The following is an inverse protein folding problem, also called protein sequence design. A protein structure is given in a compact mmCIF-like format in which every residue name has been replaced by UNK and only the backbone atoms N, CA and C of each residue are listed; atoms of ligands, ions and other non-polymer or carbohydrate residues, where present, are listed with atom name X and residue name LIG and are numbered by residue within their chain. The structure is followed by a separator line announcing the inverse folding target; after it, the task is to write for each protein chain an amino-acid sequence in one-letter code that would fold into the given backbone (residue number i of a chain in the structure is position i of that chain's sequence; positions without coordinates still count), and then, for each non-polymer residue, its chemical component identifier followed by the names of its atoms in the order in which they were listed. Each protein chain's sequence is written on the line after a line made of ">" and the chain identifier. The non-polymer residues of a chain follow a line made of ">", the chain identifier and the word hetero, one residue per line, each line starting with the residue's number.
data_IF_883633576666
#
_entry.id   IF_883633576666
#
_cell.length_a   1.000
_cell.length_b   1.000
_cell.length_c   1.000
_cell.angle_alpha   90.00
_cell.angle_beta   90.00
_cell.angle_gamma   90.00
#
_symmetry.space_group_name_H-M   'P 1'
#
loop_
_entity.id
_entity.type
_entity.pdbx_description
1 polymer ?
#
# COMPACT_ATOMS: atom_id res chain seq x y z
N UNK A 1 -5.25 -23.28 6.85
CA UNK A 1 -5.90 -21.65 6.80
C UNK A 1 -5.97 -21.60 5.87
N UNK A 2 -6.67 -20.76 5.06
CA UNK A 2 -7.47 -20.10 4.02
C UNK A 2 -6.28 -20.13 3.02
N UNK A 3 -6.02 -20.77 1.63
CA UNK A 3 -4.92 -20.40 0.73
C UNK A 3 -4.80 -18.98 0.17
N UNK A 4 -4.28 -18.24 0.20
CA UNK A 4 -4.32 -16.80 -0.97
C UNK A 4 -5.16 -16.78 -1.92
N UNK A 5 -6.03 -17.70 -2.53
CA UNK A 5 -6.37 -17.85 -3.49
C UNK A 5 -7.31 -16.87 -4.10
N UNK A 6 -7.74 -15.95 -5.04
CA UNK A 6 -8.26 -15.46 -5.25
C UNK A 6 -7.93 -13.92 -5.14
N UNK A 7 -7.14 -13.75 -4.71
CA UNK A 7 -6.19 -12.25 -4.53
C UNK A 7 -5.53 -11.92 -5.55
N UNK A 8 -5.46 -10.53 -5.78
CA UNK A 8 -5.20 -9.72 -6.79
C UNK A 8 -4.30 -8.73 -5.92
N UNK A 9 -3.12 -8.29 -6.15
CA UNK A 9 -1.84 -7.25 -5.48
C UNK A 9 -1.16 -6.68 -6.26
N UNK A 10 -0.81 -5.15 -5.65
CA UNK A 10 0.25 -4.72 -6.33
C UNK A 10 0.83 -3.77 -4.90
N UNK A 11 2.11 -3.42 -5.69
CA UNK A 11 2.98 -2.78 -4.64
C UNK A 11 3.41 -1.52 -5.44
N UNK A 12 3.34 -0.23 -4.52
CA UNK A 12 4.02 1.06 -4.99
C UNK A 12 5.31 1.08 -4.13
N UNK A 13 6.71 1.52 -4.56
CA UNK A 13 7.51 2.38 -4.12
C UNK A 13 7.92 3.37 -4.01
N UNK A 14 8.03 4.30 -3.49
CA UNK A 14 8.51 5.28 -3.31
C UNK A 14 9.91 5.98 -3.03
N UNK A 15 10.56 6.59 -4.27
CA UNK A 15 11.76 7.09 -4.16
C UNK A 15 12.36 8.13 -4.68
N UNK A 16 13.56 8.62 -4.66
CA UNK A 16 14.48 9.39 -5.42
C UNK A 16 15.32 9.33 -5.77
N UNK A 17 15.36 10.35 -7.41
CA UNK A 17 16.84 9.99 -8.15
C UNK A 17 17.09 11.05 -8.41
N UNK A 18 18.81 11.41 -8.71
CA UNK A 18 18.89 12.78 -9.47
C UNK A 18 18.53 12.62 -10.79
N UNK A 19 18.37 13.69 -11.75
CA UNK A 19 19.08 14.23 -13.36
C UNK A 19 19.94 13.58 -13.55
N UNK A 20 20.05 12.01 -14.54
CA UNK A 20 21.43 12.26 -15.24
C UNK A 20 21.73 12.79 -15.81
N UNK A 21 23.28 13.06 -15.96
CA UNK A 21 24.23 14.03 -16.24
C UNK A 21 23.87 14.35 -17.86
N UNK A 22 23.16 13.01 -18.63
CA UNK A 22 23.37 12.51 -19.78
C UNK A 22 22.00 13.30 -20.64
N UNK A 23 21.07 13.38 -19.28
CA UNK A 23 20.04 14.13 -20.24
C UNK A 23 20.02 15.95 -19.33
N UNK A 24 20.93 16.44 -19.15
CA UNK A 24 20.61 17.75 -18.95
C UNK A 24 20.25 18.97 -20.04
N UNK A 25 20.11 18.63 -21.29
CA UNK A 25 19.30 19.19 -22.22
C UNK A 25 17.84 18.81 -21.36
N UNK A 26 17.13 18.51 -21.28
CA UNK A 26 15.95 18.04 -20.46
C UNK A 26 15.60 18.90 -19.38
N UNK A 27 16.50 19.29 -18.12
CA UNK A 27 16.66 19.94 -16.88
C UNK A 27 15.96 21.05 -17.09
N UNK A 28 15.93 21.71 -18.31
CA UNK A 28 14.80 22.84 -18.05
C UNK A 28 13.35 22.68 -19.11
N UNK A 29 12.92 21.18 -19.58
CA UNK A 29 11.95 21.15 -20.39
C UNK A 29 11.14 19.26 -19.63
N UNK A 30 11.53 19.03 -18.65
CA UNK A 30 11.25 17.88 -17.95
C UNK A 30 12.02 16.75 -17.41
N UNK A 31 12.50 17.85 -16.23
CA UNK A 31 13.94 17.18 -15.28
C UNK A 31 13.54 15.48 -14.80
N UNK A 32 11.95 15.70 -14.14
CA UNK A 32 11.36 14.61 -13.74
C UNK A 32 11.26 13.34 -14.60
N UNK A 33 10.67 13.64 -15.72
CA UNK A 33 10.48 12.90 -16.40
C UNK A 33 11.85 12.04 -17.08
N UNK A 34 12.74 12.90 -17.22
CA UNK A 34 14.59 12.11 -17.43
C UNK A 34 14.87 11.89 -16.71
N UNK A 35 14.29 12.28 -15.16
CA UNK A 35 15.11 10.78 -14.05
C UNK A 35 14.45 9.77 -14.25
N UNK A 36 13.31 9.63 -14.25
CA UNK A 36 12.30 8.39 -14.25
C UNK A 36 13.03 7.06 -15.38
N UNK A 37 12.96 8.11 -16.32
CA UNK A 37 12.82 7.53 -17.37
C UNK A 37 14.27 6.30 -17.62
N UNK A 38 15.46 7.55 -17.06
CA UNK A 38 16.59 6.45 -17.06
C UNK A 38 17.04 5.54 -15.85
N UNK A 39 16.17 5.67 -14.90
CA UNK A 39 15.81 4.35 -14.02
C UNK A 39 15.10 3.21 -14.51
N UNK A 40 14.04 3.91 -15.36
CA UNK A 40 13.54 2.55 -16.41
C UNK A 40 13.82 2.03 -17.76
N UNK A 41 15.00 3.03 -18.50
CA UNK A 41 15.44 2.17 -19.10
C UNK A 41 16.74 1.33 -18.87
N UNK A 42 17.60 1.71 -17.33
CA UNK A 42 18.40 1.14 -17.08
C UNK A 42 17.92 -0.44 -16.34
N UNK A 43 16.80 -0.98 -15.59
CA UNK A 43 16.44 -1.64 -15.06
C UNK A 43 15.71 -2.61 -16.27
N UNK A 44 15.32 -1.24 -17.51
CA UNK A 44 14.97 -2.56 -18.70
C UNK A 44 15.81 -3.34 -19.38
N UNK A 45 17.15 -2.71 -19.44
CA UNK A 45 18.33 -3.23 -20.08
C UNK A 45 19.05 -4.17 -18.81
N UNK A 46 18.62 -4.16 -17.93
CA UNK A 46 19.66 -5.58 -17.09
C UNK A 46 18.09 -6.89 -16.59
N UNK A 47 17.12 -6.53 -16.96
CA UNK A 47 16.27 -7.20 -16.49
C UNK A 47 15.82 -7.98 -17.72
N UNK A 48 14.30 -9.53 -17.32
CA UNK A 48 13.42 -9.38 -18.50
C UNK A 48 12.27 -8.83 -17.93
N UNK A 49 12.25 -8.17 -17.31
CA UNK A 49 10.87 -7.44 -16.58
C UNK A 49 10.51 -6.87 -17.74
N UNK A 50 8.97 -6.98 -17.47
CA UNK A 50 8.47 -5.57 -18.53
C UNK A 50 8.50 -4.04 -17.64
N UNK A 51 8.81 -3.39 -18.13
CA UNK A 51 9.31 -2.18 -17.64
C UNK A 51 8.68 -1.14 -18.87
N UNK A 52 7.82 -0.11 -18.29
CA UNK A 52 7.37 0.98 -18.59
C UNK A 52 7.50 2.29 -18.03
N UNK A 53 7.44 3.60 -18.63
CA UNK A 53 7.40 4.82 -17.73
C UNK A 53 6.89 5.37 -18.20
N UNK A 54 5.24 6.14 -17.32
CA UNK A 54 4.51 7.44 -17.77
C UNK A 54 5.35 8.90 -17.77
N UNK A 55 5.06 9.35 -19.55
CA UNK A 55 5.31 10.75 -19.77
C UNK A 55 4.02 11.27 -19.31
N UNK A 56 4.67 12.78 -18.76
CA UNK A 56 3.63 13.90 -17.79
C UNK A 56 4.55 15.01 -18.73
N UNK A 57 3.38 15.32 -19.76
CA UNK A 57 3.26 16.75 -20.64
C UNK A 57 2.07 17.39 -20.64
N UNK A 58 2.13 18.28 -21.32
CA UNK A 58 1.06 18.91 -21.99
C UNK A 58 0.28 17.88 -23.15
N UNK A 59 -0.66 18.06 -24.00
CA UNK A 59 -0.54 17.02 -25.35
C UNK A 59 -0.22 17.74 -26.65
N UNK A 60 0.08 18.84 -26.64
CA UNK A 60 1.06 19.45 -27.71
C UNK A 60 2.52 19.03 -27.22
N UNK A 61 2.88 18.89 -26.21
CA UNK A 61 4.50 19.24 -25.60
C UNK A 61 4.85 17.70 -25.73
N UNK A 62 6.33 17.48 -25.41
CA UNK A 62 7.07 16.34 -25.50
C UNK A 62 7.80 16.23 -24.15
N UNK A 63 7.72 15.16 -23.52
CA UNK A 63 8.62 15.13 -22.58
C UNK A 63 10.17 14.33 -22.66
N UNK A 64 11.16 13.75 -22.09
CA UNK A 64 12.19 12.99 -22.51
C UNK A 64 12.14 11.26 -22.49
N UNK A 65 10.83 10.71 -22.00
CA UNK A 65 10.22 9.92 -22.43
C UNK A 65 9.71 9.23 -23.84
N UNK A 66 8.70 11.03 -24.23
CA UNK A 66 8.54 9.86 -25.43
C UNK A 66 8.58 10.59 -26.65
N UNK A 67 10.05 11.67 -26.20
CA UNK A 67 11.05 12.25 -27.46
C UNK A 67 11.64 10.86 -27.75
N UNK A 68 12.20 10.17 -26.65
CA UNK A 68 13.08 8.62 -27.05
C UNK A 68 12.14 7.28 -27.49
N UNK A 69 11.18 6.92 -26.43
CA UNK A 69 10.19 5.56 -26.86
C UNK A 69 9.72 5.64 -28.26
N UNK A 70 10.23 4.46 -28.69
CA UNK A 70 8.94 4.76 -30.12
C UNK A 70 7.81 4.35 -30.33
N UNK A 71 7.30 5.18 -31.24
CA UNK A 71 5.85 5.71 -31.01
C UNK A 71 4.70 3.96 -31.20
N UNK A 72 5.69 3.23 -31.68
CA UNK A 72 4.57 1.98 -31.15
C UNK A 72 4.93 1.28 -30.29
N UNK A 73 5.64 2.05 -29.13
CA UNK A 73 5.70 1.24 -27.77
C UNK A 73 4.95 2.65 -27.10
N UNK A 74 4.40 3.33 -27.82
CA UNK A 74 3.20 4.32 -26.93
C UNK A 74 1.83 4.30 -26.71
N UNK A 75 1.29 4.35 -25.55
CA UNK A 75 -0.09 3.56 -24.90
C UNK A 75 -0.52 4.69 -24.32
N UNK A 76 -1.57 5.64 -24.75
CA UNK A 76 -1.34 7.11 -24.60
C UNK A 76 -0.29 7.65 -23.72
N UNK A 77 -0.22 7.90 -22.60
CA UNK A 77 0.51 8.82 -21.19
C UNK A 77 1.79 7.35 -21.13
N UNK A 78 1.35 5.97 -21.59
CA UNK A 78 2.37 5.21 -21.06
C UNK A 78 3.12 4.58 -21.87
N UNK A 79 4.68 4.92 -21.75
CA UNK A 79 5.88 4.62 -22.90
C UNK A 79 6.50 3.56 -22.53
N UNK A 80 6.06 2.01 -23.27
CA UNK A 80 6.70 0.41 -22.79
C UNK A 80 8.16 0.77 -23.23
N UNK A 81 9.28 0.81 -22.44
CA UNK A 81 10.45 0.21 -22.89
C UNK A 81 11.11 -1.47 -22.99
N UNK A 82 10.14 -2.05 -22.48
CA UNK A 82 10.42 -3.66 -22.51
C UNK A 82 9.32 -4.51 -21.79
N UNK A 83 8.67 -5.20 -22.49
CA UNK A 83 7.63 -6.10 -21.89
C UNK A 83 7.97 -7.50 -23.03
N UNK A 84 8.50 -8.49 -22.63
CA UNK A 84 8.46 -9.78 -23.34
C UNK A 84 7.70 -10.31 -24.49
N UNK A 85 6.61 -10.37 -23.88
CA UNK A 85 5.00 -11.51 -24.03
C UNK A 85 4.54 -9.98 -25.10
N UNK A 86 4.83 -9.30 -25.36
CA UNK A 86 4.41 -7.76 -26.12
C UNK A 86 3.05 -7.20 -25.60
N UNK A 87 2.16 -6.52 -25.99
CA UNK A 87 1.17 -5.64 -25.58
C UNK A 87 0.04 -5.94 -26.77
N UNK A 88 -0.83 -6.10 -26.30
CA UNK A 88 -2.07 -5.88 -27.22
C UNK A 88 -3.00 -5.30 -27.25
N UNK A 89 -3.67 -4.44 -28.03
CA UNK A 89 -4.10 -3.26 -28.38
C UNK A 89 -5.40 -3.71 -27.25
N UNK A 90 -5.43 -2.29 -26.71
CA UNK A 90 -6.84 -2.12 -25.82
C UNK A 90 -6.16 -2.93 -23.78
N UNK A 91 -4.73 -3.18 -23.87
CA UNK A 91 -4.62 -3.69 -22.56
C UNK A 91 -4.03 -2.60 -21.52
N UNK A 92 -3.87 -2.69 -20.41
CA UNK A 92 -3.35 -1.67 -19.08
C UNK A 92 -2.08 -1.82 -19.23
N UNK A 93 -1.34 -1.24 -19.60
CA UNK A 93 -0.12 -1.25 -19.40
C UNK A 93 0.34 -1.03 -17.77
N UNK A 94 -0.43 -0.44 -16.93
CA UNK A 94 -0.22 -0.08 -15.77
C UNK A 94 -0.45 -1.76 -14.86
N UNK A 95 -1.50 -2.54 -15.57
CA UNK A 95 -1.52 -3.93 -15.23
C UNK A 95 -0.31 -5.48 -15.12
N UNK A 96 0.36 -4.65 -16.38
CA UNK A 96 1.55 -5.68 -17.06
C UNK A 96 2.67 -5.36 -16.27
N UNK A 97 3.34 -4.11 -16.59
CA UNK A 97 4.84 -3.58 -16.60
C UNK A 97 4.70 -3.29 -15.26
N UNK A 98 6.20 -2.83 -14.58
CA UNK A 98 6.96 -1.76 -14.05
C UNK A 98 6.87 -0.81 -14.32
N UNK A 99 5.77 -0.13 -13.68
CA UNK A 99 5.67 0.94 -14.51
C UNK A 99 6.29 2.63 -13.32
N UNK A 100 6.90 3.47 -13.82
CA UNK A 100 7.65 4.41 -13.67
C UNK A 100 6.84 5.70 -13.37
N UNK A 101 6.48 6.18 -12.66
CA UNK A 101 5.59 7.63 -13.04
C UNK A 101 6.19 8.91 -11.68
N UNK A 102 5.46 9.82 -11.58
CA UNK A 102 6.40 10.72 -10.82
C UNK A 102 5.40 10.82 -9.92
N UNK A 103 6.17 11.03 -8.59
CA UNK A 103 5.91 11.33 -7.31
C UNK A 103 5.69 12.74 -6.89
N UNK A 104 4.77 13.02 -6.18
CA UNK A 104 5.45 14.09 -5.34
C UNK A 104 5.18 14.01 -3.48
N UNK A 105 6.95 14.11 -3.52
CA UNK A 105 7.69 13.83 -2.25
C UNK A 105 7.82 14.70 -1.34
N UNK A 106 7.45 15.21 -0.35
CA UNK A 106 8.06 16.42 1.26
C UNK A 106 9.40 16.49 1.39
N UNK A 107 9.66 15.29 0.66
CA UNK A 107 11.92 15.45 0.99
C UNK A 107 12.09 16.29 2.50
N UNK A 108 11.81 15.20 3.64
CA UNK A 108 10.90 15.85 5.14
C UNK A 108 12.66 15.75 5.84
N UNK A 109 13.71 14.95 5.62
CA UNK A 109 15.05 14.54 5.56
C UNK A 109 15.96 15.94 4.99
N UNK A 110 16.58 16.66 6.25
CA UNK A 110 17.80 17.69 5.47
C UNK A 110 18.43 17.15 4.40
N UNK A 111 19.29 16.38 3.92
CA UNK A 111 19.93 15.86 3.27
C UNK A 111 18.90 15.75 1.76
N UNK A 112 17.61 15.13 1.95
CA UNK A 112 17.28 15.11 0.56
C UNK A 112 16.14 16.64 0.53
N UNK A 113 16.04 17.42 1.21
CA UNK A 113 15.83 18.85 1.14
C UNK A 113 16.94 19.50 -0.07
N UNK A 114 18.17 18.82 0.94
CA UNK A 114 19.18 20.14 0.48
C UNK A 114 19.20 19.31 -1.30
N UNK A 115 19.30 17.74 -1.74
CA UNK A 115 19.63 17.38 -2.63
C UNK A 115 18.59 18.10 -4.07
N UNK A 116 17.43 18.15 -3.33
CA UNK A 116 15.75 18.62 -4.32
C UNK A 116 15.71 18.01 -5.33
N UNK A 117 16.11 16.49 -5.42
CA UNK A 117 15.96 15.05 -6.37
C UNK A 117 14.23 14.81 -6.47
N UNK A 118 14.40 14.49 -8.30
CA UNK A 118 12.78 14.21 -8.55
C UNK A 118 12.17 13.11 -7.77
N UNK A 119 10.66 13.03 -7.24
CA UNK A 119 10.23 12.18 -6.78
C UNK A 119 9.94 10.97 -7.91
N UNK A 120 9.79 9.79 -7.46
CA UNK A 120 9.72 8.57 -8.69
C UNK A 120 8.86 7.47 -7.57
N UNK A 121 7.91 7.24 -8.25
CA UNK A 121 6.86 6.06 -7.81
C UNK A 121 7.05 4.53 -8.85
N UNK A 122 7.70 3.84 -8.11
CA UNK A 122 7.71 2.35 -8.80
C UNK A 122 6.38 1.76 -8.70
N UNK A 123 5.56 1.27 -9.70
CA UNK A 123 4.63 0.68 -9.50
C UNK A 123 4.58 -1.07 -9.76
N UNK A 124 4.19 -1.84 -9.44
CA UNK A 124 4.27 -2.88 -9.48
C UNK A 124 3.32 -3.69 -10.92
N UNK A 125 3.06 -4.68 -11.80
CA UNK A 125 2.21 -5.19 -12.55
C UNK A 125 1.29 -5.75 -11.54
N UNK A 126 0.11 -5.94 -11.58
CA UNK A 126 -0.75 -6.78 -10.58
C UNK A 126 -0.20 -8.22 -10.88
N UNK A 127 0.20 -8.75 -9.11
CA UNK A 127 0.44 -9.78 -9.27
C UNK A 127 -1.10 -10.76 -8.81
N UNK A 128 -0.80 -12.32 -8.80
CA UNK A 128 -1.76 -13.16 -8.59
C UNK A 128 -1.15 -13.79 -7.09
N UNK A 129 -2.50 -14.58 -6.48
CA UNK A 129 -1.67 -14.90 -5.34
C UNK A 129 -0.14 -16.19 -5.87
N UNK A 130 0.15 -16.96 -6.60
CA UNK A 130 1.04 -17.34 -6.88
C UNK A 130 2.22 -16.99 -6.74
N UNK A 131 2.48 -15.11 -6.80
CA UNK A 131 3.32 -15.00 -6.72
C UNK A 131 4.02 -14.68 -5.25
N UNK A 132 2.97 -14.30 -4.45
CA UNK A 132 3.08 -14.66 -2.65
C UNK A 132 3.99 -15.94 -2.42
N UNK A 133 3.15 -16.75 -2.63
CA UNK A 133 3.34 -18.44 -2.74
C UNK A 133 4.63 -18.74 -2.92
N UNK A 134 5.03 -18.06 -4.61
CA UNK A 134 6.19 -18.18 -4.87
C UNK A 134 7.59 -17.36 -3.62
N UNK A 135 6.82 -16.33 -2.70
CA UNK A 135 8.30 -15.31 -1.65
C UNK A 135 8.07 -14.18 -2.45
N UNK A 136 7.58 -13.69 -3.76
CA UNK A 136 7.78 -12.49 -4.58
C UNK A 136 8.75 -12.69 -5.69
N UNK A 137 9.14 -13.52 -5.87
CA UNK A 137 10.69 -13.67 -7.02
C UNK A 137 10.93 -12.67 -7.99
N UNK A 138 9.50 -12.15 -8.45
CA UNK A 138 9.22 -10.60 -9.75
C UNK A 138 9.85 -9.93 -8.75
N UNK A 139 9.31 -9.51 -7.73
CA UNK A 139 10.15 -8.16 -6.82
C UNK A 139 11.49 -8.54 -6.25
N UNK A 140 11.53 -9.49 -6.08
CA UNK A 140 13.56 -9.70 -5.49
C UNK A 140 14.03 -10.10 -6.38
N UNK A 141 13.89 -9.65 -7.97
CA UNK A 141 14.74 -9.55 -8.99
C UNK A 141 14.66 -8.02 -9.44
N UNK A 142 13.62 -7.34 -9.40
CA UNK A 142 13.72 -6.12 -9.75
C UNK A 142 14.55 -5.54 -8.60
N UNK A 143 14.07 -5.15 -7.01
CA UNK A 143 14.96 -5.31 -6.23
C UNK A 143 16.41 -4.93 -6.07
N UNK A 144 16.72 -6.56 -6.47
CA UNK A 144 18.14 -6.67 -6.63
C UNK A 144 18.72 -5.99 -7.99
N UNK A 145 17.98 -5.94 -9.27
CA UNK A 145 18.81 -5.31 -10.23
C UNK A 145 18.75 -3.67 -9.65
N UNK A 146 17.55 -3.22 -9.27
CA UNK A 146 18.20 -1.70 -8.53
C UNK A 146 19.11 -1.49 -7.38
N UNK A 147 19.52 -2.17 -6.61
CA UNK A 147 20.95 -2.46 -5.96
C UNK A 147 21.93 -2.36 -7.04
N UNK A 148 21.43 -2.94 -7.87
CA UNK A 148 22.61 -3.16 -8.75
C UNK A 148 23.06 -1.95 -10.04
N UNK A 149 22.49 -1.24 -9.99
CA UNK A 149 21.94 0.07 -10.96
C UNK A 149 23.43 0.79 -10.23
N UNK A 150 24.14 1.92 -11.38
CA UNK A 150 24.67 3.08 -11.41
C UNK A 150 24.61 3.90 -10.91
N UNK A 151 23.46 4.41 -10.33
CA UNK A 151 22.56 5.17 -9.54
C UNK A 151 22.26 5.73 -8.35
N UNK A 152 22.29 7.02 -7.99
CA UNK A 152 22.16 7.42 -7.13
C UNK A 152 20.72 7.09 -6.88
N UNK A 153 20.30 6.67 -5.51
CA UNK A 153 18.73 6.19 -5.34
C UNK A 153 18.93 6.53 -3.88
N UNK A 154 17.88 7.68 -3.55
CA UNK A 154 17.54 7.95 -2.31
C UNK A 154 16.28 7.80 -1.64
N UNK A 155 16.11 6.98 -0.46
CA UNK A 155 14.54 7.23 0.25
C UNK A 155 14.65 8.44 1.92
N UNK A 156 13.60 8.79 2.02
CA UNK A 156 13.31 9.63 3.32
C UNK A 156 12.12 8.73 4.15
N UNK A 157 12.03 9.47 5.00
CA UNK A 157 10.97 9.15 6.22
C UNK A 157 9.38 9.96 5.49
N UNK A 158 9.48 10.19 3.85
CA UNK A 158 8.60 10.56 3.41
C UNK A 158 8.02 9.70 2.19
N UNK A 159 9.18 8.78 2.07
CA UNK A 159 8.65 7.45 0.81
C UNK A 159 8.33 6.54 1.59
N UNK A 160 6.95 5.86 1.12
CA UNK A 160 5.93 5.03 1.27
C UNK A 160 6.09 3.81 0.32
N UNK A 161 5.92 2.47 1.15
CA UNK A 161 5.87 1.28 -0.05
C UNK A 161 4.27 1.00 0.26
N UNK A 162 3.41 1.34 -0.53
CA UNK A 162 2.30 1.17 -0.55
C UNK A 162 1.93 -0.49 -1.15
N UNK A 163 0.66 -0.76 -0.67
CA UNK A 163 0.05 -2.25 -0.84
C UNK A 163 -1.39 -1.80 -1.25
N UNK A 164 -1.57 -2.33 -2.69
CA UNK A 164 -2.90 -2.43 -3.44
C UNK A 164 -3.28 -3.83 -3.18
N UNK A 165 -4.50 -4.39 -2.74
CA UNK A 165 -4.95 -5.89 -2.34
C UNK A 165 -6.69 -5.83 -2.94
N UNK A 166 -6.68 -6.30 -4.09
CA UNK A 166 -7.95 -6.78 -4.49
C UNK A 166 -8.36 -8.08 -4.18
N UNK A 167 -9.25 -8.47 -5.39
CA UNK A 167 -9.75 -9.92 -5.47
C UNK A 167 -10.44 -10.22 -6.70
N UNK A 168 -10.13 -11.36 -7.15
CA UNK A 168 -10.61 -12.03 -8.55
C UNK A 168 -11.80 -11.85 -8.93
N UNK A 169 -12.83 -11.54 -7.76
CA UNK A 169 -14.35 -11.37 -8.00
C UNK A 169 -14.75 -9.92 -8.35
N UNK A 170 -13.83 -9.64 -7.66
CA UNK A 170 -14.48 -7.59 -8.03
C UNK A 170 -14.66 -7.44 -6.17
N UNK A 171 -14.53 -6.11 -5.94
CA UNK A 171 -15.16 -5.76 -4.54
C UNK A 171 -16.29 -5.12 -4.51
N UNK A 172 -17.03 -6.01 -3.57
CA UNK A 172 -18.32 -5.17 -2.98
C UNK A 172 -18.13 -5.21 -1.70
N UNK A 173 -19.42 -4.15 -1.32
CA UNK A 173 -19.60 -3.52 -0.28
C UNK A 173 -19.07 -4.31 0.96
N UNK A 174 -20.00 -5.28 1.32
CA UNK A 174 -19.61 -6.87 1.84
C UNK A 174 -18.15 -6.60 2.53
N UNK A 175 -17.59 -7.00 1.18
CA UNK A 175 -16.38 -7.37 1.68
C UNK A 175 -15.39 -5.94 1.88
N UNK A 176 -15.94 -4.85 1.63
CA UNK A 176 -14.71 -3.71 2.04
C UNK A 176 -15.03 -3.35 3.25
N UNK A 177 -16.41 -3.85 3.75
CA UNK A 177 -16.95 -3.46 5.61
C UNK A 177 -15.95 -4.58 6.07
N UNK A 178 -16.23 -6.02 5.66
CA UNK A 178 -15.13 -6.78 6.95
C UNK A 178 -14.00 -6.15 6.21
N UNK A 179 -13.02 -5.94 5.57
CA UNK A 179 -11.75 -5.50 5.47
C UNK A 179 -11.58 -4.60 6.26
N UNK A 180 -12.84 -3.26 6.38
CA UNK A 180 -12.41 -2.29 6.58
C UNK A 180 -12.40 -2.75 8.41
N UNK A 181 -13.09 -3.57 9.09
CA UNK A 181 -13.35 -3.79 10.58
C UNK A 181 -12.21 -4.59 10.68
N UNK A 182 -11.59 -5.25 10.05
CA UNK A 182 -10.37 -5.74 10.25
C UNK A 182 -9.18 -4.64 10.53
N UNK A 183 -8.93 -3.54 9.52
CA UNK A 183 -7.72 -2.45 9.54
C UNK A 183 -8.22 -2.07 11.07
N UNK A 184 -9.40 -1.66 11.26
CA UNK A 184 -9.94 -0.63 12.27
C UNK A 184 -9.67 -1.24 14.28
N UNK A 185 -9.40 -2.70 13.88
CA UNK A 185 -9.10 -3.84 15.02
C UNK A 185 -7.66 -3.85 15.02
N UNK A 186 -6.95 -3.94 14.01
CA UNK A 186 -5.69 -4.04 14.05
C UNK A 186 -4.39 -3.06 13.74
N UNK A 187 -5.17 -1.95 13.43
CA UNK A 187 -4.49 -0.52 13.11
C UNK A 187 -3.45 -0.33 14.02
N UNK A 188 -3.81 -0.33 15.39
CA UNK A 188 -3.21 0.43 16.57
C UNK A 188 -1.74 -0.74 16.71
N UNK A 189 -2.01 -2.19 17.17
CA UNK A 189 -1.81 -3.56 18.39
C UNK A 189 -1.10 -4.11 17.05
N UNK A 190 -1.08 -3.84 15.50
CA UNK A 190 -0.29 -4.79 14.96
C UNK A 190 -0.24 -4.06 13.86
N UNK A 191 -0.49 -2.88 12.62
CA UNK A 191 -0.37 -2.69 11.75
C UNK A 191 1.03 -1.44 12.20
N UNK A 192 0.39 -0.66 13.29
CA UNK A 192 1.54 0.84 13.33
C UNK A 192 3.12 0.19 14.01
N UNK A 193 2.18 -0.98 14.81
CA UNK A 193 3.41 -1.67 15.82
C UNK A 193 4.10 -2.11 14.72
N UNK A 194 4.30 -2.35 13.62
CA UNK A 194 4.95 -3.41 12.55
C UNK A 194 5.93 -1.87 11.40
N UNK A 195 5.37 -1.00 11.71
CA UNK A 195 6.10 0.22 10.53
C UNK A 195 6.99 0.81 11.45
N UNK A 196 7.78 1.59 10.86
CA UNK A 196 8.80 2.71 11.26
C UNK A 196 8.19 3.83 11.99
N UNK A 197 8.72 4.36 13.50
CA UNK A 197 7.98 5.41 13.89
C UNK A 197 7.24 6.73 13.27
N UNK A 198 8.52 7.12 12.33
CA UNK A 198 8.09 8.31 11.48
C UNK A 198 6.95 8.43 10.75
N UNK A 199 6.13 6.73 10.28
CA UNK A 199 5.18 6.67 9.74
C UNK A 199 4.09 6.67 10.75
N UNK A 200 4.07 6.88 11.45
CA UNK A 200 3.00 7.15 12.53
C UNK A 200 2.16 8.36 12.68
N UNK A 201 3.05 9.44 12.28
CA UNK A 201 3.03 10.72 12.17
C UNK A 201 3.09 11.58 11.11
N UNK A 202 3.34 10.96 10.31
CA UNK A 202 3.17 11.37 8.72
C UNK A 202 1.96 11.47 8.17
N UNK A 203 1.87 12.67 7.60
CA UNK A 203 0.62 13.59 6.75
C UNK A 203 0.42 12.23 6.13
N UNK A 204 1.01 11.46 4.83
CA UNK A 204 0.86 10.16 4.17
C UNK A 204 0.13 8.70 4.72
N UNK A 205 0.49 8.58 6.15
CA UNK A 205 0.46 7.65 6.56
C UNK A 205 -0.94 7.67 7.81
N UNK A 206 -1.40 8.74 8.21
CA UNK A 206 -2.40 8.79 8.92
C UNK A 206 -3.64 7.64 9.05
N UNK A 207 -3.43 7.16 10.91
CA UNK A 207 -4.40 6.35 11.54
C UNK A 207 -6.12 6.61 10.97
N UNK A 208 -6.25 5.72 10.48
CA UNK A 208 -8.32 5.64 10.21
C UNK A 208 -8.65 6.22 11.67
N UNK A 209 -8.42 5.32 12.25
CA UNK A 209 -9.05 5.25 14.12
C UNK A 209 -8.76 6.56 14.54
N UNK A 210 -8.09 7.68 14.14
CA UNK A 210 -7.79 8.96 14.17
C UNK A 210 -8.31 9.83 13.66
N UNK A 211 -8.02 9.76 12.06
CA UNK A 211 -7.56 10.93 11.57
C UNK A 211 -9.11 11.00 10.12
N UNK A 212 -9.39 9.58 10.26
CA UNK A 212 -10.71 9.65 8.97
C UNK A 212 -12.03 10.27 9.34
N UNK A 213 -12.53 10.56 8.48
CA UNK A 213 -13.79 11.17 8.67
C UNK A 213 -14.91 10.32 9.41
N UNK A 214 -15.00 8.77 9.46
CA UNK A 214 -15.48 8.02 10.95
C UNK A 214 -15.13 8.15 11.69
N UNK A 215 -13.65 8.54 12.14
CA UNK A 215 -13.51 9.23 13.34
C UNK A 215 -13.83 10.18 13.85
N UNK A 216 -13.50 10.96 12.85
CA UNK A 216 -14.17 12.77 13.10
C UNK A 216 -15.15 13.36 13.18
N UNK A 217 -16.29 12.69 12.27
CA UNK A 217 -17.49 13.11 12.06
C UNK A 217 -18.84 12.16 13.02
N UNK A 218 -18.83 12.88 14.21
CA UNK A 218 -19.91 12.49 14.80
C UNK A 218 -21.41 11.91 13.98
N UNK A 219 -21.72 12.74 13.09
CA UNK A 219 -22.89 12.35 12.49
C UNK A 219 -22.57 11.29 11.62
N UNK A 220 -21.30 10.31 11.12
CA UNK A 220 -21.79 9.54 10.53
C UNK A 220 -22.19 8.03 11.25
N UNK A 221 -22.19 8.45 12.93
CA UNK A 221 -22.30 7.71 14.04
C UNK A 221 -23.58 6.96 14.12
N UNK A 222 -24.51 7.32 13.35
CA UNK A 222 -26.20 7.37 13.16
C UNK A 222 -26.63 5.37 13.45
N UNK A 223 -26.88 5.55 14.09
CA UNK A 223 -27.68 4.08 14.56
C UNK A 223 -28.02 3.79 13.29
N UNK A 224 -27.97 1.94 12.88
CA UNK A 224 -28.05 1.85 11.91
C UNK A 224 -29.79 1.01 12.45
N UNK A 225 -30.83 1.43 11.64
CA UNK A 225 -32.18 0.87 11.55
C UNK A 225 -32.30 -0.42 11.35
N UNK A 226 -31.32 -1.20 10.85
CA UNK A 226 -31.70 -2.33 11.24
C UNK A 226 -29.69 -3.28 11.28
N UNK A 227 -29.66 -3.51 12.81
CA UNK A 227 -28.13 -3.77 13.25
C UNK A 227 -27.72 -5.17 12.93
N UNK A 228 -28.63 -5.76 11.99
CA UNK A 228 -29.02 -7.45 11.88
C UNK A 228 -27.61 -7.85 11.02
N UNK A 229 -27.00 -7.13 10.06
CA UNK A 229 -26.14 -7.37 9.31
C UNK A 229 -24.50 -6.98 10.28
N UNK A 230 -24.62 -5.84 10.82
CA UNK A 230 -23.37 -5.84 11.92
C UNK A 230 -23.19 -6.72 13.34
N UNK A 231 -24.37 -7.17 13.99
CA UNK A 231 -24.61 -8.13 14.95
C UNK A 231 -23.96 -9.70 14.62
N UNK A 232 -24.41 -9.81 13.11
CA UNK A 232 -23.64 -11.49 12.20
C UNK A 232 -22.40 -11.41 12.21
N UNK A 233 -21.71 -10.21 12.67
CA UNK A 233 -20.15 -10.35 11.37
C UNK A 233 -19.33 -9.78 12.80
N UNK A 234 -19.90 -8.76 14.13
CA UNK A 234 -19.13 -7.78 14.89
C UNK A 234 -19.69 -8.17 16.24
N UNK A 235 -19.25 -8.83 16.76
CA UNK A 235 -19.35 -8.53 18.61
C UNK A 235 -19.70 -7.89 19.39
N UNK A 236 -20.49 -7.90 20.12
CA UNK A 236 -21.09 -6.77 21.07
C UNK A 236 -20.36 -5.51 21.77
N UNK A 237 -20.45 -4.43 21.54
CA UNK A 237 -19.49 -3.39 22.33
C UNK A 237 -19.26 -4.27 23.86
N UNK A 238 -20.05 -4.73 24.30
CA UNK A 238 -20.20 -5.17 25.56
C UNK A 238 -18.56 -6.18 25.79
N UNK A 239 -18.49 -6.53 24.60
CA UNK A 239 -16.75 -7.51 24.71
C UNK A 239 -15.60 -6.91 24.65
N UNK A 240 -15.74 -5.42 24.22
CA UNK A 240 -14.58 -4.44 23.59
C UNK A 240 -14.20 -3.85 25.33
N UNK A 241 -13.32 -4.69 25.75
CA UNK A 241 -12.40 -3.90 26.79
C UNK A 241 -11.54 -2.55 26.52
N UNK A 242 -11.52 -1.53 27.33
CA UNK A 242 -10.55 -0.42 27.27
C UNK A 242 -8.99 -1.11 27.18
N UNK A 243 -8.68 -0.62 26.45
CA UNK A 243 -7.40 -0.89 26.48
C UNK A 243 -6.37 0.07 25.04
N UNK A 244 -5.21 0.27 25.27
CA UNK A 244 -4.09 0.72 24.00
C UNK A 244 -4.92 0.91 22.53
N UNK A 245 -4.77 -0.57 22.45
CA UNK A 245 -5.55 -0.45 21.06
C UNK A 245 -6.70 0.06 20.87
N UNK A 246 -7.93 0.55 21.53
CA UNK A 246 -8.81 1.61 21.16
C UNK A 246 -9.48 2.26 21.99
N UNK A 247 -8.00 3.35 22.68
CA UNK A 247 -7.31 4.39 22.92
C UNK A 247 -8.07 4.52 24.37
N UNK A 248 -8.27 3.54 25.01
CA UNK A 248 -9.02 3.24 26.37
C UNK A 248 -10.83 3.58 26.20
N UNK A 249 -11.24 4.07 24.70
CA UNK A 249 -12.73 4.27 24.64
C UNK A 249 -13.53 3.51 23.41
N UNK A 250 -13.73 2.27 23.82
CA UNK A 250 -14.37 0.93 22.99
C UNK A 250 -15.44 1.21 22.37
N UNK A 251 -15.98 2.29 22.64
CA UNK A 251 -17.12 3.07 22.82
C UNK A 251 -17.17 4.08 21.29
N UNK A 252 -15.75 4.28 21.22
CA UNK A 252 -15.51 5.36 19.75
C UNK A 252 -15.29 4.16 18.46
N UNK A 253 -14.49 3.21 19.02
CA UNK A 253 -13.82 2.16 17.52
C UNK A 253 -15.41 1.43 17.64
N UNK A 254 -16.49 1.14 18.44
CA UNK A 254 -17.81 0.57 18.08
C UNK A 254 -18.58 1.56 17.28
N UNK A 255 -18.44 2.56 17.77
CA UNK A 255 -19.47 3.56 16.74
C UNK A 255 -18.54 3.86 15.45
N UNK A 256 -17.59 3.99 14.79
CA UNK A 256 -16.78 3.66 13.55
C UNK A 256 -17.19 2.51 13.05
N UNK A 257 -17.49 0.90 13.81
CA UNK A 257 -18.06 0.17 12.80
C UNK A 257 -19.54 0.21 12.35
N UNK A 258 -20.58 1.23 13.25
CA UNK A 258 -21.67 1.45 13.04
C UNK A 258 -21.17 2.47 11.51
N UNK A 259 -20.52 3.46 11.56
CA UNK A 259 -20.88 4.19 10.15
C UNK A 259 -19.86 2.94 9.10
N UNK A 260 -19.09 2.19 8.86
CA UNK A 260 -18.71 1.12 7.82
C UNK A 260 -19.86 0.07 7.90
N UNK A 261 -20.77 -0.60 8.73
CA UNK A 261 -21.63 -1.30 8.59
C UNK A 261 -22.92 -0.44 8.00
N UNK A 262 -22.81 0.49 8.14
CA UNK A 262 -23.74 1.85 8.06
C UNK A 262 -23.90 2.11 6.11
N UNK A 263 -22.65 1.96 5.41
CA UNK A 263 -22.56 1.93 4.17
C UNK A 263 -23.06 1.58 3.38
N UNK A 264 -23.56 1.91 2.49
CA UNK A 264 -24.48 0.81 1.36
C UNK A 264 -23.91 0.66 0.71
N UNK A 265 -23.15 1.53 -0.29
CA UNK A 265 -22.12 1.77 -1.68
C UNK A 265 -20.68 1.67 -0.83
N UNK A 266 -19.78 1.48 -2.03
CA UNK A 266 -18.27 1.71 -1.68
C UNK A 266 -17.85 3.12 -2.40
N UNK A 267 -18.18 3.46 -2.51
CA UNK A 267 -18.60 5.27 -3.09
C UNK A 267 -17.94 5.93 -1.53
N UNK A 268 -19.43 6.06 -0.67
CA UNK A 268 -19.60 6.58 0.78
C UNK A 268 -18.35 5.93 1.39
N UNK A 269 -18.39 4.40 1.42
CA UNK A 269 -17.23 3.84 2.65
C UNK A 269 -15.84 4.88 1.95
N UNK A 270 -15.10 4.79 1.05
CA UNK A 270 -14.29 5.37 0.66
C UNK A 270 -14.02 6.41 0.65
N UNK A 271 -15.29 7.33 0.61
CA UNK A 271 -15.13 8.96 1.00
C UNK A 271 -15.26 9.07 2.60
N UNK A 272 -15.97 8.31 3.24
CA UNK A 272 -15.28 8.52 5.07
C UNK A 272 -14.40 7.67 5.26
N UNK A 273 -13.36 7.00 4.67
CA UNK A 273 -12.25 6.74 5.06
C UNK A 273 -11.14 7.59 4.87
N UNK A 274 -11.38 9.03 4.43
CA UNK A 274 -10.84 9.88 3.98
C UNK A 274 -10.73 10.80 4.87
N UNK A 275 -9.60 11.49 5.46
CA UNK A 275 -9.88 12.80 6.03
C UNK A 275 -10.03 13.51 5.66
N UNK A 276 -11.12 14.56 6.33
CA UNK A 276 -12.29 15.59 5.76
C UNK A 276 -12.63 14.81 4.54
N UNK A 277 -12.94 13.85 4.21
CA UNK A 277 -13.14 13.34 2.88
C UNK A 277 -11.89 13.46 1.84
N UNK A 278 -11.33 13.88 2.12
CA UNK A 278 -10.42 14.41 0.90
C UNK A 278 -9.22 13.86 0.70
N UNK A 279 -8.33 13.30 1.76
CA UNK A 279 -6.74 13.08 1.76
C UNK A 279 -7.10 11.58 2.25
N UNK A 280 -6.14 10.86 1.47
CA UNK A 280 -6.30 9.59 2.14
C UNK A 280 -5.71 9.24 3.41
N UNK A 281 -6.20 8.74 4.34
CA UNK A 281 -5.43 7.87 5.48
C UNK A 281 -4.33 6.93 5.22
N UNK A 282 -4.37 6.16 5.78
CA UNK A 282 -2.96 5.02 6.22
C UNK A 282 -3.93 3.66 5.59
N UNK A 283 -5.23 3.99 5.31
CA UNK A 283 -5.89 2.64 4.70
C UNK A 283 -6.80 3.73 3.82
N UNK A 284 -7.15 3.29 2.57
CA UNK A 284 -8.63 3.69 1.61
C UNK A 284 -8.98 2.94 1.07
N UNK A 285 -9.73 3.04 0.06
CA UNK A 285 -10.69 2.24 -0.85
C UNK A 285 -10.49 2.58 -2.26
N UNK A 286 -9.82 2.17 -3.01
CA UNK A 286 -9.11 2.82 -4.14
C UNK A 286 -10.02 2.14 -5.78
N UNK A 287 -11.10 3.29 -5.86
CA UNK A 287 -12.17 2.64 -6.82
C UNK A 287 -11.78 3.02 -8.21
N UNK A 288 -12.13 1.90 -8.79
CA UNK A 288 -11.78 1.87 -9.97
C UNK A 288 -12.81 1.14 -10.84
N UNK A 289 -13.24 1.92 -11.89
CA UNK A 289 -14.39 1.84 -12.51
C UNK A 289 -15.24 3.28 -12.32
N UNK A 290 -15.29 4.89 -13.95
CA UNK A 290 -15.56 6.12 -13.60
C UNK A 290 -16.72 6.21 -14.38
N UNK A 291 -17.30 4.96 -15.08
CA UNK A 291 -18.76 5.24 -15.94
C UNK A 291 -20.16 5.04 -15.15
N UNK A 292 -20.32 3.93 -14.09
CA UNK A 292 -20.75 3.19 -13.62
C UNK A 292 -21.56 3.69 -12.60
N UNK A 293 -22.88 3.96 -11.74
CA UNK A 293 -23.21 4.08 -10.46
C UNK A 293 -23.62 2.97 -9.71
N UNK A 294 -22.68 1.92 -9.72
CA UNK A 294 -22.66 0.82 -8.70
C UNK A 294 -21.35 0.03 -9.22
N UNK A 295 -20.43 0.37 -8.39
CA UNK A 295 -19.03 -0.09 -8.51
C UNK A 295 -18.79 -2.09 -7.33
N UNK A 296 -20.27 -2.59 -7.36
CA UNK A 296 -20.31 -3.59 -6.65
C UNK A 296 -19.50 -4.66 -8.00
N UNK A 297 -18.22 -5.33 -7.79
CA UNK A 297 -18.06 -6.52 -8.98
C UNK A 297 -16.98 -5.53 -9.52
N UNK A 298 -16.25 -4.50 -8.76
CA UNK A 298 -15.80 -3.52 -9.71
C UNK A 298 -14.25 -3.82 -9.25
N UNK A 299 -13.24 -3.47 -10.68
CA UNK A 299 -11.71 -4.51 -10.01
C UNK A 299 -11.00 -3.46 -8.81
N UNK A 300 -11.70 -2.60 -8.18
CA UNK A 300 -11.71 -1.88 -6.87
C UNK A 300 -10.26 -2.40 -6.16
N UNK A 301 -9.78 -1.83 -5.22
CA UNK A 301 -8.77 -2.47 -4.20
C UNK A 301 -8.70 -1.69 -3.20
N UNK A 302 -8.00 -2.42 -2.23
CA UNK A 302 -7.57 -1.48 -1.22
C UNK A 302 -6.35 -0.92 -1.17
N UNK A 303 -6.29 0.14 -0.18
CA UNK A 303 -4.39 0.13 -0.48
C UNK A 303 -4.14 0.90 0.80
N UNK A 304 -3.27 0.33 1.47
CA UNK A 304 -3.02 -0.05 2.58
C UNK A 304 -1.20 0.93 2.49
N UNK A 305 -0.98 2.23 3.18
CA UNK A 305 -0.08 3.33 3.05
C UNK A 305 0.84 3.39 4.30
N UNK A 306 0.63 2.75 5.12
CA UNK A 306 1.36 2.56 6.39
C UNK A 306 3.02 2.22 6.37
N UNK A 307 3.28 1.63 5.24
CA UNK A 307 4.68 1.22 5.48
C UNK A 307 5.71 2.06 4.79
N UNK A 308 7.05 2.48 5.55
CA UNK A 308 7.97 3.14 5.04
C UNK A 308 8.47 2.21 3.83
N UNK A 309 9.35 3.30 2.89
CA UNK A 309 9.65 2.88 1.61
C UNK A 309 10.76 1.63 2.32
N UNK A 310 11.09 0.51 1.07
CA UNK A 310 12.19 -0.48 1.44
C UNK A 310 13.04 -0.78 0.04
N UNK A 311 14.08 -1.32 0.24
CA UNK A 311 14.57 -2.13 -0.53
C UNK A 311 15.41 -3.85 -0.41
N UNK A 312 15.04 -3.87 0.89
CA UNK A 312 15.17 -5.33 1.21
C UNK A 312 13.54 -6.26 0.92
N UNK A 313 14.06 -7.11 -0.05
CA UNK A 313 12.72 -8.43 -0.14
C UNK A 313 11.75 -8.43 0.64
N UNK A 314 12.94 -9.01 1.95
CA UNK A 314 12.66 -10.24 2.86
C UNK A 314 11.22 -8.93 4.29
N UNK A 315 11.63 -7.36 3.94
CA UNK A 315 10.81 -6.92 4.40
C UNK A 315 9.67 -6.39 3.94
N UNK A 316 9.70 -6.12 2.29
CA UNK A 316 8.56 -6.32 1.35
C UNK A 316 7.50 -7.27 1.75
N UNK A 317 8.16 -8.14 1.33
CA UNK A 317 7.15 -9.67 1.44
C UNK A 317 6.77 -9.97 2.66
N UNK A 318 7.11 -9.87 3.70
CA UNK A 318 6.57 -9.79 5.02
C UNK A 318 5.17 -9.02 5.14
N UNK A 319 5.29 -7.65 4.79
CA UNK A 319 4.23 -6.84 5.05
C UNK A 319 3.24 -7.03 3.90
N UNK A 320 3.63 -7.08 2.48
CA UNK A 320 2.76 -8.11 1.72
C UNK A 320 1.95 -9.11 2.08
N UNK A 321 2.49 -9.91 2.52
CA UNK A 321 1.84 -11.07 3.74
C UNK A 321 1.10 -10.80 4.33
N UNK A 322 1.10 -9.94 5.14
CA UNK A 322 0.07 -9.72 6.15
C UNK A 322 -1.20 -8.99 5.70
N UNK A 323 -0.94 -8.09 4.91
CA UNK A 323 -2.06 -7.19 4.63
C UNK A 323 -2.62 -7.97 3.26
N UNK A 324 -2.17 -8.92 2.42
CA UNK A 324 -2.64 -9.64 2.01
C UNK A 324 -3.63 -10.60 2.89
N UNK A 325 -3.37 -11.61 3.81
CA UNK A 325 -3.97 -12.09 4.85
C UNK A 325 -5.05 -11.67 5.38
N UNK A 326 -5.44 -10.01 5.38
CA UNK A 326 -6.34 -9.10 6.22
C UNK A 326 -7.94 -9.45 5.09
N UNK A 327 -7.46 -9.36 3.87
CA UNK A 327 -8.39 -9.83 2.83
C UNK A 327 -9.00 -11.35 3.00
N UNK A 328 -7.74 -11.79 2.43
CA UNK A 328 -8.08 -13.14 2.57
C UNK A 328 -9.68 -13.76 4.34
N UNK A 329 -8.45 -13.25 5.00
CA UNK A 329 -9.60 -13.01 6.43
C UNK A 329 -11.31 -12.60 6.39
N UNK A 330 -10.79 -10.85 5.55
CA UNK A 330 -12.57 -10.88 5.49
C UNK A 330 -13.33 -11.61 4.43
N UNK A 331 -13.23 -12.85 3.26
CA UNK A 331 -13.85 -13.36 2.29
C UNK A 331 -14.02 -14.61 3.28
N UNK A 332 -14.00 -15.06 4.60
CA UNK A 332 -14.52 -15.85 5.25
C UNK A 332 -16.10 -15.33 5.16
N UNK A 333 -16.97 -16.17 5.53
CA UNK A 333 -18.69 -16.27 6.14
C UNK A 333 -18.91 -15.47 7.12
N UNK A 334 -20.00 -15.44 7.44
CA UNK A 334 -20.30 -14.68 8.54
C UNK A 334 -19.88 -15.24 9.89
N UNK A 335 -19.92 -16.28 9.97
CA UNK A 335 -19.33 -17.48 11.30
C UNK A 335 -17.92 -17.48 11.12
N UNK A 336 -17.33 -17.83 10.33
CA UNK A 336 -15.86 -17.44 10.22
C UNK A 336 -15.04 -16.25 10.71
N UNK A 337 -15.76 -15.38 9.92
CA UNK A 337 -15.34 -13.63 9.83
C UNK A 337 -15.67 -13.50 11.53
N UNK A 338 -16.84 -13.59 12.27
CA UNK A 338 -17.60 -13.59 13.51
C UNK A 338 -16.32 -13.66 14.18
N UNK A 339 -15.98 -15.10 14.15
CA UNK A 339 -14.79 -15.70 15.13
C UNK A 339 -13.36 -15.63 15.08
N UNK A 340 -13.53 -14.48 13.87
CA UNK A 340 -11.90 -13.92 13.83
C UNK A 340 -12.16 -12.86 14.40
N UNK A 341 -13.17 -11.86 14.01
CA UNK A 341 -12.88 -10.90 15.03
C UNK A 341 -13.17 -10.55 16.03
N UNK A 342 -13.93 -11.95 16.88
CA UNK A 342 -13.94 -12.00 18.42
C UNK A 342 -12.74 -12.10 19.20
N UNK A 343 -11.42 -13.13 18.18
CA UNK A 343 -10.36 -13.18 18.55
C UNK A 343 -9.60 -12.32 18.60
N UNK A 344 -9.75 -11.51 17.95
CA UNK A 344 -8.87 -9.95 17.29
C UNK A 344 -9.55 -8.91 18.33
N UNK A 345 -10.90 -8.79 19.09
CA UNK A 345 -11.02 -8.65 20.71
C UNK A 345 -10.60 -9.19 21.18
N UNK A 346 -10.59 -10.03 21.90
CA UNK A 346 -9.76 -10.75 22.61
C UNK A 346 -8.34 -10.42 23.23
N UNK A 347 -7.40 -11.17 21.74
CA UNK A 347 -6.23 -10.72 22.25
C UNK A 347 -5.68 -9.38 22.23
N UNK A 348 -6.48 -8.14 21.88
CA UNK A 348 -6.40 -7.23 21.76
C UNK A 348 -6.57 -6.55 23.20
N UNK A 349 -7.67 -7.20 24.11
CA UNK A 349 -7.89 -7.00 25.50
C UNK A 349 -6.86 -8.21 26.19
N UNK A 350 -5.79 -8.27 25.83
CA UNK A 350 -4.81 -9.03 27.24
C UNK A 350 -3.84 -7.52 27.21
N UNK A 351 -3.86 -7.53 28.56
CA UNK A 351 -2.35 -6.39 28.93
C UNK A 351 -0.99 -6.84 28.87
N UNK A 352 -0.63 -6.71 27.08
CA UNK A 352 0.54 -7.41 26.91
C UNK A 352 1.30 -6.70 26.04
N UNK A 353 2.82 -6.64 26.35
CA UNK A 353 3.49 -5.63 25.22
C UNK A 353 3.61 -6.22 23.87
N UNK A 354 3.02 -8.24 23.63
CA UNK A 354 3.67 -8.72 22.24
C UNK A 354 2.18 -9.33 22.23
N UNK A 355 1.40 -8.54 22.29
CA UNK A 355 -0.23 -8.48 21.84
C UNK A 355 0.28 -9.04 19.70
N UNK A 356 0.94 -8.05 19.23
CA UNK A 356 1.26 -8.40 17.99
C UNK A 356 1.71 -9.43 17.60
N UNK A 357 2.22 -10.37 18.76
CA UNK A 357 2.66 -11.98 17.78
C UNK A 357 1.33 -12.93 18.24
N UNK A 358 0.59 -12.53 19.43
CA UNK A 358 -0.64 -13.20 19.14
C UNK A 358 -1.49 -12.68 18.13
N UNK A 359 -1.88 -11.84 17.29
CA UNK A 359 -2.34 -11.41 16.03
C UNK A 359 -1.53 -12.24 15.50
N UNK A 360 -0.84 -11.92 14.77
CA UNK A 360 0.44 -12.94 13.76
C UNK A 360 -0.06 -14.60 13.91
N UNK A 361 0.35 -15.11 14.94
CA UNK A 361 0.08 -16.28 15.33
C UNK A 361 -1.11 -17.04 14.96
N UNK A 362 -2.26 -16.53 15.69
CA UNK A 362 -3.51 -16.83 16.11
C UNK A 362 -4.63 -16.56 15.14
N UNK A 363 -4.32 -15.09 14.66
CA UNK A 363 -5.13 -14.71 13.69
C UNK A 363 -4.94 -14.68 12.23
N UNK A 364 -3.62 -14.00 11.57
CA UNK A 364 -3.09 -14.05 10.54
C UNK A 364 -2.40 -15.66 10.05
N UNK A 365 -1.94 -16.66 10.64
CA UNK A 365 -1.22 -17.56 10.88
C UNK A 365 0.05 -17.21 10.43
N UNK A 366 0.70 -16.10 10.60
CA UNK A 366 1.62 -16.07 10.30
C UNK A 366 3.30 -16.10 11.39
N UNK A 367 2.79 -16.97 12.34
CA UNK A 367 4.00 -17.62 13.35
C UNK A 367 5.37 -17.78 12.59
N UNK A 368 5.73 -18.17 11.39
CA UNK A 368 6.42 -18.39 11.03
C UNK A 368 7.53 -16.99 10.29
N UNK A 369 6.77 -15.73 10.35
CA UNK A 369 7.26 -14.43 10.33
C UNK A 369 7.64 -13.82 11.36
N UNK A 370 7.05 -14.20 12.57
CA UNK A 370 7.62 -13.20 13.22
C UNK A 370 8.86 -13.45 13.85
N UNK A 371 9.88 -13.97 14.15
CA UNK A 371 11.29 -14.05 14.31
C UNK A 371 11.85 -12.68 13.07
N UNK A 372 11.86 -12.91 11.96
CA UNK A 372 11.92 -11.74 11.04
C UNK A 372 11.45 -10.06 11.43
N UNK A 373 9.84 -10.23 12.10
CA UNK A 373 9.41 -9.09 12.46
C UNK A 373 10.15 -8.86 13.83
N UNK A 374 10.33 -9.56 14.68
CA UNK A 374 11.33 -9.22 15.66
C UNK A 374 12.76 -8.51 15.43
N UNK A 375 13.51 -9.02 14.60
CA UNK A 375 14.93 -8.53 14.15
C UNK A 375 14.38 -7.39 13.14
N UNK A 376 13.38 -7.02 12.58
CA UNK A 376 12.77 -5.44 11.65
C UNK A 376 12.68 -4.51 12.76
N UNK A 377 12.14 -4.99 14.16
CA UNK A 377 11.83 -3.73 15.14
C UNK A 377 13.49 -3.38 15.67
N UNK A 378 14.13 -3.99 15.94
CA UNK A 378 15.00 -3.92 16.92
C UNK A 378 15.69 -2.74 15.41
N UNK A 379 15.87 -3.69 14.41
CA UNK A 379 16.72 -2.18 12.96
C UNK A 379 15.81 -0.44 13.44
N UNK A 380 14.40 -0.67 13.23
CA UNK A 380 13.46 0.62 13.85
C UNK A 380 14.10 1.14 15.00
N UNK A 381 14.37 0.69 16.63
CA UNK A 381 14.70 0.88 17.82
C UNK A 381 16.11 1.31 17.95
N UNK A 382 17.27 0.43 16.26
CA UNK A 382 18.66 1.72 15.89
C UNK A 382 18.38 2.62 15.02
N UNK A 383 17.29 2.96 14.33
CA UNK A 383 16.94 4.46 13.48
C UNK A 383 17.04 4.09 12.04
N UNK A 384 17.18 2.73 12.04
CA UNK A 384 17.31 1.84 11.07
C UNK A 384 15.98 1.88 10.10
N UNK A 385 15.30 3.27 9.20
CA UNK A 385 14.13 2.73 9.11
C UNK A 385 14.03 2.00 7.87
N UNK A 386 14.69 2.84 6.64
CA UNK A 386 14.56 2.54 4.95
C UNK A 386 16.12 1.64 5.12
N UNK A 387 15.60 0.21 4.68
CA UNK A 387 16.81 -0.53 4.59
C UNK A 387 17.78 -0.39 3.35
N UNK A 388 18.91 -0.56 3.70
CA UNK A 388 19.75 -0.81 2.66
C UNK A 388 20.26 0.56 2.42
N UNK A 389 19.93 1.60 2.90
CA UNK A 389 20.46 3.20 2.83
C UNK A 389 22.04 3.20 3.86
N UNK A 390 23.06 3.75 2.95
CA UNK A 390 24.06 4.80 4.13
C UNK A 390 23.41 5.82 4.80
N UNK A 391 24.40 6.34 5.39
CA UNK A 391 24.38 7.87 6.50
C UNK A 391 23.67 8.56 5.84
N UNK A 392 23.95 8.67 4.46
CA UNK A 392 23.95 9.67 3.64
C UNK A 392 22.49 9.97 2.85
N UNK A 393 21.20 8.60 3.23
CA UNK A 393 20.67 8.48 2.42
C UNK A 393 20.66 7.46 1.27
N UNK A 394 21.77 6.94 0.45
CA UNK A 394 22.02 6.63 -0.34
C UNK A 394 21.38 5.14 -0.67
N UNK A 395 21.12 4.73 -1.63
CA UNK A 395 21.11 3.10 -1.82
C UNK A 395 22.15 2.46 -1.83
N UNK A 396 22.50 1.61 -0.81
CA UNK A 396 24.02 0.93 -1.13
C UNK A 396 24.06 -0.14 -1.96
N UNK A 397 25.35 -0.28 -2.62
CA UNK A 397 25.15 -1.50 -3.94
C UNK A 397 25.53 -2.55 -3.35
N UNK A 398 25.00 -3.34 -4.03
CA UNK A 398 24.87 -5.16 -3.37
C UNK A 398 26.44 -5.47 -3.83
#
# INVERSE_FOLDING_TARGET
>A
MPSFQNITFGVELELMTPLPDSYRMWRFISPCAAARYNMADLLAKRTSLPIAAQCCHAPDDKCAICATVPKENQFGEDCVLQCPDGLSLGEDVSERCFMFKSEFLEQVHPLSFQRDWDGVEITTPVFRAGELDGGLDTMKTALTNLRQLDLQISADDSCGMHVHVGVESGMTILLAQKITTLVILLETTLLLRLVAPPRWKGAFSMPICENSSLAMDMDLHKPLEDPTLLNQHVPCMSTMKPGKWNNWYPKHIYKMLYGVWGSTILADLSMYLKKARRHRCGFALCLRDLGVGNLEGSPSTVEFRYSQMTFDHELLRNWTEILARIVVLAQGDAEEFKGCVEKIVSINGRDDRDVWKGLMTDVLGLEHRVPQWEEQLKCFERGEYVSHLDDELLLKSL
#
